data_IF_122265630132
#
_entry.id   IF_122265630132
#
_cell.length_a   1.000
_cell.length_b   1.000
_cell.length_c   1.000
_cell.angle_alpha   90.00
_cell.angle_beta   90.00
_cell.angle_gamma   90.00
#
_symmetry.space_group_name_H-M   'P 1'
#
loop_
_entity.id
_entity.type
_entity.pdbx_description
1 polymer ?
#
# COMPACT_ATOMS: atom_id res chain seq x y z
N UNK A 1 -10.60 2.44 -5.91
CA UNK A 1 -9.96 3.68 -5.65
C UNK A 1 -8.97 4.04 -5.81
N UNK A 2 -8.47 3.20 -7.59
CA UNK A 2 -7.37 3.47 -8.11
C UNK A 2 -5.76 3.64 -7.64
N UNK A 3 -6.01 2.16 -6.58
CA UNK A 3 -4.54 1.54 -6.25
C UNK A 3 -4.20 0.20 -6.65
N UNK A 4 -5.18 -0.61 -7.26
CA UNK A 4 -5.01 -1.85 -7.99
C UNK A 4 -3.76 -1.65 -8.71
N UNK A 5 -3.91 -0.43 -9.79
CA UNK A 5 -2.52 -0.89 -10.58
C UNK A 5 -1.19 -1.10 -9.93
N UNK A 6 -1.03 0.20 -9.27
CA UNK A 6 0.31 0.41 -8.24
C UNK A 6 0.64 -0.48 -7.71
N UNK A 7 -0.62 -1.53 -6.65
CA UNK A 7 -0.23 -2.42 -5.83
C UNK A 7 0.07 -3.35 -6.51
N UNK A 8 -0.42 -3.84 -7.69
CA UNK A 8 -0.37 -4.83 -8.48
C UNK A 8 1.87 -4.50 -9.38
N UNK A 9 2.23 -3.31 -9.59
CA UNK A 9 3.42 -3.24 -10.19
C UNK A 9 4.75 -3.44 -8.83
N UNK A 10 4.30 -3.24 -7.58
CA UNK A 10 4.64 -3.68 -6.74
C UNK A 10 5.20 -5.57 -6.27
N UNK A 11 3.92 -5.69 -6.75
CA UNK A 11 3.65 -7.29 -7.00
C UNK A 11 4.43 -8.21 -7.55
N UNK A 12 4.34 -7.48 -8.80
CA UNK A 12 5.40 -7.67 -9.89
C UNK A 12 7.17 -7.96 -9.74
N UNK A 13 7.12 -6.84 -9.49
CA UNK A 13 8.72 -6.53 -9.11
C UNK A 13 8.97 -7.47 -7.72
N UNK A 14 8.05 -7.49 -6.85
CA UNK A 14 8.36 -8.00 -5.60
C UNK A 14 8.52 -10.14 -6.05
N UNK A 15 7.93 -10.63 -7.13
CA UNK A 15 7.90 -11.64 -7.44
C UNK A 15 8.61 -11.83 -8.24
N UNK A 16 9.16 -11.73 -9.20
CA UNK A 16 10.27 -11.49 -10.33
C UNK A 16 11.47 -11.75 -9.66
N UNK A 17 11.88 -11.20 -8.53
CA UNK A 17 13.69 -10.93 -7.95
C UNK A 17 13.41 -12.59 -7.19
N UNK A 18 11.82 -13.28 -6.56
CA UNK A 18 12.34 -14.82 -6.40
C UNK A 18 12.17 -15.51 -7.18
N UNK A 19 11.38 -15.60 -8.37
CA UNK A 19 11.32 -16.29 -9.86
C UNK A 19 12.65 -16.34 -10.32
N UNK A 20 13.45 -15.26 -10.50
CA UNK A 20 14.94 -14.84 -10.72
C UNK A 20 15.64 -15.92 -9.71
N UNK A 21 15.16 -15.70 -8.60
CA UNK A 21 16.37 -16.84 -7.01
C UNK A 21 16.08 -18.25 -7.47
N UNK A 22 15.04 -18.68 -7.83
CA UNK A 22 14.13 -19.97 -8.08
C UNK A 22 15.31 -20.32 -9.05
N UNK A 23 14.52 -20.24 -10.59
CA UNK A 23 15.44 -20.39 -11.91
C UNK A 23 16.80 -20.15 -12.00
N UNK A 24 17.60 -19.37 -11.35
CA UNK A 24 18.63 -18.52 -11.92
C UNK A 24 19.75 -18.96 -11.21
N UNK A 25 19.49 -18.69 -9.91
CA UNK A 25 20.33 -19.07 -8.98
C UNK A 25 20.01 -20.29 -8.27
N UNK A 26 18.94 -20.93 -8.55
CA UNK A 26 18.76 -22.69 -7.72
C UNK A 26 18.45 -22.30 -6.58
N UNK A 27 17.94 -21.07 -5.95
CA UNK A 27 17.08 -20.80 -4.36
C UNK A 27 15.95 -21.51 -4.14
N UNK A 28 15.41 -22.23 -3.24
CA UNK A 28 14.95 -23.04 -2.79
C UNK A 28 13.21 -22.53 -3.73
N UNK A 29 12.34 -23.36 -4.09
CA UNK A 29 10.93 -22.82 -4.42
C UNK A 29 10.23 -22.42 -2.81
N UNK A 30 10.54 -22.55 -1.89
CA UNK A 30 9.97 -21.90 -0.59
C UNK A 30 10.09 -20.39 -0.28
N UNK A 31 11.35 -19.88 -1.25
CA UNK A 31 11.19 -18.44 -1.59
C UNK A 31 10.10 -17.87 -2.42
N UNK A 32 9.26 -18.62 -2.82
CA UNK A 32 7.88 -18.31 -3.80
C UNK A 32 7.03 -18.30 -2.38
N UNK A 33 6.80 -18.85 -1.26
CA UNK A 33 6.04 -18.31 -0.53
C UNK A 33 6.20 -17.15 0.81
N UNK A 34 7.58 -16.63 0.73
CA UNK A 34 8.08 -15.77 0.88
C UNK A 34 7.35 -14.48 0.20
N UNK A 35 6.83 -14.69 -0.79
CA UNK A 35 6.59 -13.51 -1.89
C UNK A 35 4.83 -13.19 -1.04
N UNK A 36 4.39 -14.30 -0.74
CA UNK A 36 2.92 -14.34 -0.40
C UNK A 36 2.81 -13.90 1.31
N UNK A 37 3.75 -14.51 1.78
CA UNK A 37 4.07 -13.98 3.15
C UNK A 37 4.47 -12.13 3.13
N UNK A 38 5.40 -11.60 2.34
CA UNK A 38 5.29 -10.21 1.95
C UNK A 38 4.67 -9.54 1.40
N UNK A 39 3.57 -9.67 0.65
CA UNK A 39 2.68 -9.14 -0.46
C UNK A 39 1.13 -9.12 0.44
N UNK A 40 0.55 -10.23 0.37
CA UNK A 40 -0.79 -10.27 0.74
C UNK A 40 -1.30 -9.51 2.09
N UNK A 41 -0.43 -9.52 3.00
CA UNK A 41 -0.26 -8.57 4.38
C UNK A 41 -0.83 -6.79 4.08
N UNK A 42 0.13 -6.71 3.19
CA UNK A 42 0.17 -5.46 2.36
C UNK A 42 -0.96 -4.75 1.30
N UNK A 43 -1.35 -5.76 0.58
CA UNK A 43 -2.69 -5.80 -0.33
C UNK A 43 -3.85 -5.59 0.81
N UNK A 44 -3.92 -6.73 1.60
CA UNK A 44 -4.88 -6.49 2.78
C UNK A 44 -5.35 -5.46 3.07
N UNK A 45 -4.33 -5.01 4.39
CA UNK A 45 -4.45 -4.31 5.12
C UNK A 45 -4.29 -2.81 4.88
N UNK A 46 -3.57 -2.36 4.12
CA UNK A 46 -3.24 -1.53 3.02
C UNK A 46 -3.71 -0.86 1.53
N UNK A 47 -3.63 -1.21 0.69
CA UNK A 47 -4.10 -1.27 -0.52
C UNK A 47 -5.66 -1.18 -0.32
N UNK A 48 -6.30 -2.20 -0.31
CA UNK A 48 -7.69 -2.25 -0.28
C UNK A 48 -8.29 -1.46 0.62
N UNK A 49 -7.91 -1.49 2.37
CA UNK A 49 -8.30 -0.36 3.09
C UNK A 49 -8.44 1.25 2.50
N UNK A 50 -7.25 1.72 1.83
CA UNK A 50 -7.00 2.61 1.00
C UNK A 50 -8.05 3.21 0.07
N UNK A 51 -8.23 2.00 -0.84
CA UNK A 51 -8.92 1.97 -2.07
C UNK A 51 -10.65 2.18 -1.57
N UNK A 52 -11.04 1.43 -0.52
CA UNK A 52 -12.46 1.69 0.23
C UNK A 52 -12.56 3.14 0.34
N UNK A 53 -11.27 3.71 1.37
CA UNK A 53 -11.29 4.99 2.06
C UNK A 53 -11.74 6.51 0.44
N UNK A 54 -11.03 5.87 -0.32
CA UNK A 54 -10.81 6.56 -1.28
C UNK A 54 -12.53 6.87 -2.27
N UNK A 55 -12.72 5.66 -2.45
CA UNK A 55 -14.36 5.73 -3.03
C UNK A 55 -15.08 5.96 -2.06
N UNK A 56 -15.47 6.16 -0.90
CA UNK A 56 -15.95 6.35 -0.23
C UNK A 56 -16.25 7.83 -0.29
N UNK A 57 -14.85 8.55 0.01
CA UNK A 57 -14.77 10.30 -0.34
C UNK A 57 -15.28 10.58 -1.13
N UNK A 58 -14.77 9.80 -2.58
CA UNK A 58 -15.76 10.36 -3.67
C UNK A 58 -17.04 10.55 -3.99
N UNK A 59 -17.59 9.27 -3.43
CA UNK A 59 -19.19 9.08 -3.42
C UNK A 59 -20.02 10.27 -2.37
N UNK A 60 -19.50 10.39 -1.30
CA UNK A 60 -19.78 11.24 -0.73
C UNK A 60 -20.64 12.59 -1.05
N UNK A 61 -21.91 12.83 -1.01
CA UNK A 61 -22.57 13.83 -1.20
C UNK A 61 -23.10 14.95 -0.22
N UNK A 62 -22.90 14.44 0.80
CA UNK A 62 -23.70 15.27 1.94
C UNK A 62 -22.27 16.13 2.26
N UNK A 63 -22.74 17.30 1.90
CA UNK A 63 -21.77 18.97 2.25
C UNK A 63 -21.36 19.15 3.57
N UNK A 64 -21.80 18.64 4.69
CA UNK A 64 -21.09 18.87 5.96
C UNK A 64 -20.08 17.36 5.89
N UNK A 65 -20.10 15.88 5.82
CA UNK A 65 -19.48 15.21 5.65
C UNK A 65 -18.10 15.65 4.63
N UNK A 66 -18.32 16.11 3.48
CA UNK A 66 -17.02 16.44 3.04
C UNK A 66 -16.23 17.62 3.38
N UNK A 67 -17.19 18.64 4.06
CA UNK A 67 -16.26 19.60 4.82
C UNK A 67 -15.17 19.02 6.14
N UNK A 68 -15.90 18.16 6.66
CA UNK A 68 -15.03 17.39 7.86
C UNK A 68 -14.08 16.37 7.17
N UNK A 69 -14.30 16.04 5.80
CA UNK A 69 -13.15 15.28 5.42
C UNK A 69 -12.44 16.19 5.01
N UNK A 70 -12.44 17.43 4.52
CA UNK A 70 -11.25 18.27 4.08
C UNK A 70 -10.68 18.98 5.34
N UNK A 71 -11.57 18.91 6.52
CA UNK A 71 -11.30 20.00 7.79
C UNK A 71 -9.81 18.70 8.20
N UNK A 72 -10.23 17.61 8.12
CA UNK A 72 -9.22 16.66 8.49
C UNK A 72 -8.04 16.44 8.11
N UNK A 73 -8.14 16.84 6.90
CA UNK A 73 -6.98 16.43 5.65
C UNK A 73 -6.10 17.97 5.62
N UNK A 74 -6.82 19.11 6.06
CA UNK A 74 -6.13 20.14 6.65
C UNK A 74 -5.36 20.05 7.96
N UNK A 75 -6.37 19.86 8.76
CA UNK A 75 -5.44 19.52 9.87
C UNK A 75 -4.13 18.47 10.04
N UNK A 76 -4.00 17.29 8.61
CA UNK A 76 -2.76 16.46 8.61
C UNK A 76 -1.55 17.57 7.94
N UNK A 77 -2.48 18.30 6.94
CA UNK A 77 -1.39 19.55 6.16
C UNK A 77 -0.70 20.26 7.35
N UNK A 78 -1.20 20.39 8.12
CA UNK A 78 -0.84 21.84 9.05
C UNK A 78 0.18 21.25 10.28
N UNK A 79 0.19 19.88 10.40
CA UNK A 79 1.44 18.91 11.30
C UNK A 79 2.30 18.58 10.53
N UNK A 80 3.80 19.01 10.49
CA UNK A 80 4.84 18.10 9.55
C UNK A 80 4.87 16.76 9.98
N UNK A 81 4.75 16.21 10.58
CA UNK A 81 4.95 14.96 11.51
C UNK A 81 4.05 13.84 10.70
N UNK A 82 2.37 14.20 11.12
CA UNK A 82 1.36 14.26 10.34
C UNK A 82 1.12 13.84 8.86
N UNK A 83 1.66 14.51 8.20
CA UNK A 83 1.82 15.14 6.76
C UNK A 83 3.18 14.14 6.11
N UNK A 84 4.56 13.86 6.97
CA UNK A 84 5.28 13.21 6.85
C UNK A 84 4.26 11.46 6.32
N UNK A 85 3.89 11.30 7.51
CA UNK A 85 3.34 9.58 7.72
C UNK A 85 2.44 9.70 6.58
N UNK A 86 1.55 10.42 6.51
CA UNK A 86 0.34 10.36 5.62
C UNK A 86 0.73 10.15 4.11
N UNK A 87 2.20 10.60 3.95
CA UNK A 87 2.35 10.56 2.14
C UNK A 87 3.29 9.45 2.29
N UNK A 88 4.15 8.81 3.19
CA UNK A 88 4.52 7.43 3.43
C UNK A 88 3.64 6.49 3.44
N UNK A 89 1.96 6.39 3.69
CA UNK A 89 1.27 5.60 3.64
C UNK A 89 0.50 6.00 1.67
N UNK A 90 0.28 7.17 1.85
CA UNK A 90 -0.38 7.20 0.47
C UNK A 90 0.26 7.00 -0.78
N UNK A 91 1.74 7.01 -0.94
CA UNK A 91 2.54 6.77 -1.46
C UNK A 91 2.86 5.33 -1.61
N UNK A 92 2.44 4.22 -1.20
CA UNK A 92 2.30 3.12 -0.80
C UNK A 92 4.33 2.39 0.14
N UNK A 93 5.11 3.64 0.18
CA UNK A 93 6.18 3.28 0.62
C UNK A 93 6.72 2.24 1.84
N UNK A 94 5.23 3.05 3.04
CA UNK A 94 5.13 2.13 4.32
C UNK A 94 5.13 0.85 3.78
N UNK A 95 4.01 0.44 3.35
CA UNK A 95 3.74 -0.87 2.58
C UNK A 95 5.25 -1.57 2.08
N UNK A 96 5.76 -1.01 1.09
CA UNK A 96 6.82 -1.47 0.72
C UNK A 96 8.25 -1.77 1.84
N UNK A 97 8.40 -0.87 3.11
CA UNK A 97 8.90 -0.90 3.74
C UNK A 97 8.93 -2.28 5.33
N UNK A 98 7.31 -1.96 5.53
CA UNK A 98 7.17 -3.49 6.15
C UNK A 98 7.17 -4.51 5.06
N UNK A 99 6.93 -4.58 3.83
CA UNK A 99 6.71 -6.32 3.64
C UNK A 99 8.98 -6.65 3.84
N UNK A 100 9.66 -5.51 3.42
CA UNK A 100 10.64 -6.12 3.67
C UNK A 100 11.24 -6.39 4.72
N UNK A 101 11.02 -6.07 5.66
CA UNK A 101 10.85 -6.86 7.07
C UNK A 101 10.73 -7.97 7.52
N UNK A 102 9.57 -8.73 6.58
CA UNK A 102 9.55 -10.28 6.38
C UNK A 102 10.54 -11.52 5.63
N UNK A 103 10.58 -12.33 6.31
CA UNK A 103 11.42 -13.09 6.39
C UNK A 103 10.67 -14.48 4.58
#
# INVERSE_FOLDING_TARGET
>A
GGMGLNGGVHDAFNLVEKLVGVIKRNEPDSLLDRYERQRRPIVQEAIIAQSHNNRARMREVDPEKRRESLRALQAICADRDKLHQHMLNTSMISGLRQAAKVQ
#
